data_IF_005534120790
#
_entry.id   IF_005534120790
#
_cell.length_a   1.000
_cell.length_b   1.000
_cell.length_c   1.000
_cell.angle_alpha   90.00
_cell.angle_beta   90.00
_cell.angle_gamma   90.00
#
_symmetry.space_group_name_H-M   'P 1'
#
loop_
_entity.id
_entity.type
_entity.pdbx_description
1 polymer ?
#
# COMPACT_ATOMS: atom_id res chain seq x y z
N UNK A 1 11.68 -21.74 -8.74
CA UNK A 1 10.16 -21.80 -8.33
C UNK A 1 9.96 -20.68 -7.93
N UNK A 2 10.80 -19.88 -6.67
CA UNK A 2 10.00 -18.68 -6.55
C UNK A 2 10.41 -17.03 -6.75
N UNK A 3 11.93 -17.70 -7.97
CA UNK A 3 12.45 -16.66 -8.63
C UNK A 3 11.86 -15.97 -9.75
N UNK A 4 10.58 -16.21 -9.71
CA UNK A 4 9.42 -15.28 -10.78
C UNK A 4 8.56 -14.07 -10.34
N UNK A 5 8.59 -14.33 -9.16
CA UNK A 5 7.75 -12.85 -8.30
C UNK A 5 8.88 -11.95 -7.98
N UNK A 6 8.73 -10.91 -8.32
CA UNK A 6 9.99 -9.54 -8.63
C UNK A 6 9.09 -8.54 -7.41
N UNK A 7 8.48 -9.13 -6.64
CA UNK A 7 8.71 -8.22 -5.32
C UNK A 7 9.23 -6.81 -4.60
N UNK A 8 9.05 -5.91 -5.01
CA UNK A 8 10.40 -4.63 -4.60
C UNK A 8 10.86 -5.32 -3.31
N UNK A 9 12.10 -5.16 -3.41
CA UNK A 9 12.94 -5.52 -1.95
C UNK A 9 12.25 -4.58 -0.74
N UNK A 10 12.03 -3.37 -0.62
CA UNK A 10 11.24 -2.78 0.45
C UNK A 10 9.83 -3.35 0.56
N UNK A 11 9.41 -3.98 -0.16
CA UNK A 11 7.40 -4.89 0.35
C UNK A 11 7.75 -5.97 0.94
N UNK A 12 8.71 -6.43 0.82
CA UNK A 12 9.69 -7.97 1.55
C UNK A 12 10.44 -7.51 3.08
N UNK A 13 11.38 -6.14 2.66
CA UNK A 13 11.55 -5.85 4.10
C UNK A 13 10.20 -5.15 5.16
N UNK A 14 9.54 -4.58 4.64
CA UNK A 14 8.39 -4.15 5.05
C UNK A 14 7.57 -5.43 5.92
N UNK A 15 7.39 -6.76 5.16
CA UNK A 15 6.36 -8.00 5.86
C UNK A 15 7.54 -8.21 6.75
N UNK A 16 8.63 -8.78 6.55
CA UNK A 16 9.69 -9.03 7.38
C UNK A 16 9.81 -8.31 8.72
N UNK A 17 9.64 -7.32 8.78
CA UNK A 17 9.78 -6.20 9.93
C UNK A 17 8.50 -6.79 10.87
N UNK A 18 7.16 -6.48 9.95
CA UNK A 18 6.02 -7.16 10.78
C UNK A 18 6.37 -8.34 11.33
N UNK A 19 6.37 -9.13 11.21
CA UNK A 19 7.07 -10.58 11.32
C UNK A 19 7.31 -10.28 12.68
N UNK A 20 8.50 -9.78 12.38
CA UNK A 20 9.44 -9.97 13.44
C UNK A 20 9.11 -9.32 14.95
N UNK A 21 8.08 -8.27 14.60
CA UNK A 21 7.08 -7.19 15.24
C UNK A 21 6.54 -8.49 15.90
N UNK A 22 5.58 -8.92 15.45
CA UNK A 22 4.26 -9.96 15.89
C UNK A 22 5.26 -10.79 16.75
N UNK A 23 6.09 -11.46 16.50
CA UNK A 23 7.32 -12.21 17.34
C UNK A 23 7.64 -11.79 18.73
N UNK A 24 7.93 -10.79 18.59
CA UNK A 24 7.93 -9.90 19.75
C UNK A 24 9.87 -9.94 19.86
N UNK A 25 10.63 -11.07 18.68
CA UNK A 25 12.23 -10.72 18.98
C UNK A 25 12.75 -9.00 18.72
N UNK A 26 11.71 -8.19 18.00
CA UNK A 26 12.00 -6.54 17.97
C UNK A 26 11.00 -5.72 19.01
N UNK A 27 11.91 -5.32 19.75
CA UNK A 27 10.82 -4.09 20.67
C UNK A 27 10.48 -3.02 19.25
N UNK A 28 9.48 -2.28 19.93
CA UNK A 28 9.25 -1.34 19.08
C UNK A 28 10.10 -0.38 19.63
N UNK A 29 10.62 -0.19 20.46
CA UNK A 29 11.86 0.81 21.42
C UNK A 29 12.89 0.97 20.20
N UNK A 30 13.24 -0.34 19.53
CA UNK A 30 14.75 -0.15 18.93
C UNK A 30 14.62 0.62 17.77
N UNK A 31 13.40 0.67 17.44
CA UNK A 31 13.13 1.65 15.78
C UNK A 31 12.47 2.38 15.81
N UNK A 32 11.83 3.19 16.85
CA UNK A 32 11.51 4.78 17.41
C UNK A 32 11.99 5.39 17.00
N UNK A 33 13.37 5.40 17.24
CA UNK A 33 14.59 6.63 16.86
C UNK A 33 14.88 6.34 15.27
N UNK A 34 14.77 5.80 15.11
CA UNK A 34 14.84 5.67 13.27
C UNK A 34 13.47 6.13 12.85
N UNK A 35 12.58 5.22 13.01
CA UNK A 35 11.21 5.93 12.43
C UNK A 35 10.60 7.12 12.58
N UNK A 36 10.58 7.76 14.12
CA UNK A 36 10.19 9.03 14.72
C UNK A 36 10.55 10.10 13.56
N UNK A 37 11.77 10.21 13.08
CA UNK A 37 12.22 11.33 12.00
C UNK A 37 11.35 11.33 10.77
N UNK A 38 11.41 9.91 10.18
CA UNK A 38 10.90 9.92 8.91
C UNK A 38 9.49 9.64 8.80
N UNK A 39 8.52 9.46 9.74
CA UNK A 39 6.84 9.74 10.67
C UNK A 39 6.78 11.20 10.44
N UNK A 40 7.86 11.96 11.08
CA UNK A 40 7.62 13.35 11.50
C UNK A 40 7.58 14.75 10.37
N UNK A 41 8.51 13.64 9.10
CA UNK A 41 8.66 14.56 7.56
C UNK A 41 7.94 13.45 6.70
N UNK A 42 6.85 12.89 7.07
CA UNK A 42 6.21 12.39 6.20
C UNK A 42 5.53 12.54 4.83
N UNK A 43 5.03 13.78 5.30
CA UNK A 43 4.93 14.57 4.05
C UNK A 43 5.74 14.88 3.16
N UNK A 44 7.08 14.84 3.33
CA UNK A 44 8.16 15.33 2.53
C UNK A 44 8.31 14.00 1.30
N UNK A 45 8.03 13.14 1.69
CA UNK A 45 8.55 11.77 1.03
C UNK A 45 6.86 11.89 -0.05
N UNK A 46 5.57 12.27 0.40
CA UNK A 46 4.59 12.22 -0.59
C UNK A 46 4.82 13.49 -1.71
N UNK A 47 5.94 14.44 -1.59
CA UNK A 47 5.80 15.41 -2.55
C UNK A 47 6.32 14.99 -3.56
N UNK A 48 7.18 13.98 -4.17
CA UNK A 48 7.62 13.53 -5.37
C UNK A 48 6.59 12.94 -5.93
N UNK A 49 5.53 12.04 -5.27
CA UNK A 49 4.43 10.81 -5.58
C UNK A 49 3.23 12.20 -6.44
N UNK A 50 3.42 13.58 -5.86
CA UNK A 50 2.32 14.95 -6.07
C UNK A 50 2.86 15.56 -7.37
N UNK A 51 4.20 15.43 -7.15
CA UNK A 51 4.51 16.32 -7.86
C UNK A 51 4.43 15.36 -9.54
N UNK A 52 4.41 14.08 -9.70
CA UNK A 52 4.48 13.03 -10.37
C UNK A 52 3.09 13.25 -11.20
N UNK A 53 1.95 13.35 -10.73
CA UNK A 53 0.83 13.56 -10.89
C UNK A 53 0.26 15.54 -11.17
N UNK A 54 1.11 15.90 -11.18
CA UNK A 54 0.76 17.57 -11.36
C UNK A 54 1.70 17.06 -12.49
N UNK A 55 2.36 17.03 -13.06
CA UNK A 55 3.18 16.83 -14.63
C UNK A 55 2.44 16.42 -15.44
N UNK A 56 0.98 15.36 -15.19
CA UNK A 56 0.14 14.73 -16.20
C UNK A 56 -1.54 15.52 -15.94
N UNK A 57 -1.57 16.90 -15.26
CA UNK A 57 -2.64 17.57 -14.48
C UNK A 57 -3.76 17.27 -16.28
N UNK A 58 -2.74 17.93 -17.08
CA UNK A 58 -3.75 18.27 -18.15
C UNK A 58 -3.96 16.32 -18.45
N UNK A 59 -3.70 15.36 -18.74
CA UNK A 59 -4.22 14.49 -19.46
C UNK A 59 -5.54 13.67 -17.79
N UNK A 60 -5.17 14.10 -16.83
CA UNK A 60 -6.62 13.75 -15.62
C UNK A 60 -7.56 15.02 -15.87
N UNK A 61 -7.46 16.41 -16.64
CA UNK A 61 -8.50 17.09 -16.80
C UNK A 61 -9.16 16.66 -18.33
N UNK A 62 -8.40 16.01 -19.37
CA UNK A 62 -9.19 15.72 -20.42
C UNK A 62 -9.96 14.44 -20.39
N UNK A 63 -9.74 13.12 -19.72
CA UNK A 63 -10.07 11.87 -19.24
C UNK A 63 -11.03 12.00 -17.88
N UNK A 64 -11.20 12.65 -17.05
CA UNK A 64 -11.54 12.92 -15.95
C UNK A 64 -13.02 11.83 -15.65
N UNK A 65 -13.74 11.88 -16.52
CA UNK A 65 -14.80 11.09 -16.34
C UNK A 65 -14.71 9.51 -16.30
N UNK A 66 -13.51 9.31 -17.40
CA UNK A 66 -12.98 7.61 -18.01
C UNK A 66 -12.35 7.08 -16.84
N UNK A 67 -11.52 8.64 -15.99
CA UNK A 67 -10.62 8.14 -14.78
C UNK A 67 -11.21 7.89 -13.62
N UNK A 68 -12.19 8.42 -13.17
CA UNK A 68 -13.69 8.30 -11.99
C UNK A 68 -14.42 7.60 -11.96
N UNK A 69 -15.17 6.68 -12.99
CA UNK A 69 -15.36 5.62 -13.33
C UNK A 69 -14.56 4.82 -13.14
N UNK A 70 -13.73 4.36 -13.79
CA UNK A 70 -12.20 3.16 -13.51
C UNK A 70 -11.91 2.89 -12.22
N UNK A 71 -11.75 4.44 -11.41
CA UNK A 71 -11.08 4.18 -9.69
C UNK A 71 -12.20 3.90 -9.26
N UNK A 72 -13.85 4.10 -9.33
CA UNK A 72 -14.80 3.56 -8.93
C UNK A 72 -15.30 1.98 -8.95
N UNK A 73 -15.61 1.75 -10.14
CA UNK A 73 -16.00 0.56 -10.62
C UNK A 73 -15.08 -0.43 -10.51
N UNK A 74 -13.98 -0.60 -10.97
CA UNK A 74 -13.23 -1.63 -10.90
C UNK A 74 -13.42 -1.91 -9.15
N UNK A 75 -12.72 -0.80 -8.36
CA UNK A 75 -12.05 -1.77 -6.66
C UNK A 75 -13.45 -1.97 -6.66
N UNK A 76 -14.59 -1.22 -6.58
CA UNK A 76 -15.57 -1.88 -6.35
C UNK A 76 -16.35 -3.05 -6.40
N UNK A 77 -16.27 -3.82 -7.85
CA UNK A 77 -16.72 -4.96 -8.28
C UNK A 77 -15.42 -5.76 -7.42
N UNK A 78 -14.10 -5.39 -7.21
CA UNK A 78 -13.47 -6.28 -6.99
C UNK A 78 -14.05 -6.50 -5.54
N UNK A 79 -13.39 -5.57 -4.44
CA UNK A 79 -14.10 -5.85 -3.29
C UNK A 79 -15.41 -6.34 -3.29
N UNK A 80 -16.34 -6.09 -3.37
CA UNK A 80 -17.64 -6.90 -3.31
C UNK A 80 -17.73 -8.17 -3.55
N UNK A 81 -16.86 -8.95 -5.09
CA UNK A 81 -16.34 -10.14 -5.94
C UNK A 81 -15.87 -10.95 -4.32
N UNK A 82 -14.63 -10.17 -3.98
CA UNK A 82 -13.58 -10.87 -3.09
C UNK A 82 -14.15 -10.91 -1.48
N UNK A 83 -14.91 -10.01 -1.09
CA UNK A 83 -15.50 -9.85 0.42
C UNK A 83 -16.67 -11.21 0.76
N UNK A 84 -17.67 -11.75 -0.31
CA UNK A 84 -18.09 -13.14 0.19
C UNK A 84 -16.76 -14.52 0.42
N UNK A 85 -15.82 -14.10 -0.51
CA UNK A 85 -14.83 -15.29 -0.05
C UNK A 85 -13.66 -15.36 1.01
N UNK A 86 -13.29 -13.78 1.56
CA UNK A 86 -13.04 -13.55 2.80
C UNK A 86 -13.57 -13.82 3.81
N UNK A 87 -15.00 -13.34 3.84
CA UNK A 87 -15.94 -13.41 5.06
C UNK A 87 -15.97 -15.57 5.16
N UNK A 88 -16.22 -15.99 3.97
CA UNK A 88 -15.96 -17.80 4.27
C UNK A 88 -14.97 -18.46 4.48
N UNK A 89 -13.64 -17.59 4.34
CA UNK A 89 -12.23 -18.09 4.95
C UNK A 89 -12.56 -17.48 6.43
N UNK A 90 -13.20 -16.78 6.85
CA UNK A 90 -13.21 -15.94 8.45
C UNK A 90 -14.16 -16.88 9.08
N UNK A 91 -14.99 -17.59 8.77
CA UNK A 91 -16.23 -17.57 9.37
C UNK A 91 -16.26 -19.38 9.64
N UNK A 92 -14.68 -20.04 9.34
CA UNK A 92 -14.67 -21.30 9.24
C UNK A 92 -13.77 -21.62 10.15
N UNK A 93 -12.88 -20.63 11.00
CA UNK A 93 -12.36 -20.58 12.17
C UNK A 93 -13.72 -20.54 13.71
#
# INVERSE_FOLDING_TARGET
MLSEIKLPAALLGMGFLVILLFLGVVKPEWITPAANPILKYMALFFIPAGVGVVEHIDLFQSQWVMLALLLTIVPTLILTSLSPIVKRIKFRD
#
